data_IF_003193143429
#
_entry.id   IF_003193143429
#
_cell.length_a   1.000
_cell.length_b   1.000
_cell.length_c   1.000
_cell.angle_alpha   90.00
_cell.angle_beta   90.00
_cell.angle_gamma   90.00
#
_symmetry.space_group_name_H-M   'P 1'
#
loop_
_entity.id
_entity.type
_entity.pdbx_description
1 polymer ?
#
# COMPACT_ATOMS: atom_id res chain seq x y z
N UNK A 1 -29.19 -18.09 -23.03
CA UNK A 1 -27.70 -17.88 -23.37
C UNK A 1 -27.49 -17.41 -21.45
N UNK A 2 -26.82 -18.41 -20.90
CA UNK A 2 -26.80 -18.47 -19.47
C UNK A 2 -25.22 -18.35 -19.44
N UNK A 3 -25.45 -16.68 -18.83
CA UNK A 3 -23.90 -16.15 -18.61
C UNK A 3 -23.42 -17.07 -16.56
N UNK A 4 -22.61 -18.24 -17.08
CA UNK A 4 -22.24 -18.64 -15.88
C UNK A 4 -21.43 -17.59 -14.79
N UNK A 5 -21.19 -16.82 -14.07
CA UNK A 5 -20.83 -16.14 -12.98
C UNK A 5 -19.70 -17.32 -12.66
N UNK A 6 -18.57 -16.98 -13.53
CA UNK A 6 -17.24 -17.91 -12.81
C UNK A 6 -16.86 -17.34 -11.30
N UNK A 7 -17.31 -18.38 -10.44
CA UNK A 7 -16.31 -18.27 -9.31
C UNK A 7 -14.65 -18.09 -8.90
N UNK A 8 -14.26 -17.10 -8.30
CA UNK A 8 -12.83 -16.63 -8.44
C UNK A 8 -12.85 -18.03 -6.43
N UNK A 9 -11.90 -18.56 -6.77
CA UNK A 9 -11.54 -19.79 -6.16
C UNK A 9 -10.99 -19.16 -4.60
N UNK A 10 -10.49 -18.25 -5.12
CA UNK A 10 -9.49 -17.35 -3.38
C UNK A 10 -9.71 -16.69 -2.67
N UNK A 11 -10.95 -16.21 -2.51
CA UNK A 11 -11.24 -15.49 -1.33
C UNK A 11 -13.28 -15.51 -1.01
N UNK A 12 -13.24 -15.53 0.54
CA UNK A 12 -14.61 -15.95 0.50
C UNK A 12 -15.36 -14.66 0.41
N UNK A 13 -16.98 -14.77 0.05
CA UNK A 13 -17.84 -14.21 -0.09
C UNK A 13 -17.95 -12.81 0.75
N UNK A 14 -17.33 -12.42 1.29
CA UNK A 14 -17.25 -11.10 2.59
C UNK A 14 -15.79 -10.54 2.30
N UNK A 15 -15.19 -10.68 1.71
CA UNK A 15 -13.71 -9.93 1.84
C UNK A 15 -14.30 -8.56 0.87
N UNK A 16 -15.21 -8.45 -0.05
CA UNK A 16 -15.74 -7.51 -0.42
C UNK A 16 -16.35 -6.04 0.44
N UNK A 17 -14.95 -5.49 1.05
CA UNK A 17 -15.35 -4.12 1.37
C UNK A 17 -15.98 -3.79 -0.04
N UNK A 18 -17.21 -3.15 0.23
CA UNK A 18 -17.72 -2.33 -0.63
C UNK A 18 -16.96 -1.30 -1.69
N UNK A 19 -16.70 -1.86 -3.00
CA UNK A 19 -16.47 0.08 -3.60
C UNK A 19 -17.57 0.59 -2.93
N UNK A 20 -17.07 1.71 -2.05
CA UNK A 20 -18.38 2.73 -1.60
C UNK A 20 -18.06 3.87 -2.47
N UNK A 21 -19.07 4.70 -2.98
CA UNK A 21 -18.60 5.88 -3.93
C UNK A 21 -18.04 6.34 -3.21
N UNK A 22 -17.49 6.98 -3.95
CA UNK A 22 -16.15 7.75 -3.81
C UNK A 22 -16.50 9.32 -3.08
N UNK A 23 -16.78 9.30 -1.99
CA UNK A 23 -17.05 10.51 -1.33
C UNK A 23 -15.57 10.73 -0.88
N UNK A 24 -14.51 11.60 -1.32
CA UNK A 24 -13.51 11.81 -0.40
C UNK A 24 -13.33 12.58 0.54
N UNK A 25 -12.94 11.33 1.76
CA UNK A 25 -13.01 12.28 2.80
C UNK A 25 -12.05 13.00 3.04
N UNK A 26 -11.96 14.34 3.69
CA UNK A 26 -11.04 15.27 3.65
C UNK A 26 -9.94 15.09 5.09
N UNK A 27 -10.12 13.62 5.67
CA UNK A 27 -8.87 14.09 6.99
C UNK A 27 -9.21 12.58 6.77
N UNK A 28 -7.64 11.85 7.38
CA UNK A 28 -7.79 10.54 7.62
C UNK A 28 -8.54 9.92 8.91
N UNK A 29 -9.31 9.00 8.73
CA UNK A 29 -10.06 8.37 10.25
C UNK A 29 -8.84 8.40 11.18
N UNK A 30 -8.67 8.16 12.31
CA UNK A 30 -7.48 7.89 13.24
C UNK A 30 -7.96 6.59 13.88
N UNK A 31 -9.09 6.24 13.30
CA UNK A 31 -9.65 4.61 13.43
C UNK A 31 -8.80 3.84 12.72
N UNK A 32 -8.54 4.36 11.20
CA UNK A 32 -8.07 3.50 9.90
C UNK A 32 -6.42 3.34 10.68
N UNK A 33 -5.79 4.24 11.54
CA UNK A 33 -4.50 4.19 11.32
C UNK A 33 -4.21 3.72 13.11
N UNK A 34 -5.09 3.74 13.87
CA UNK A 34 -5.41 3.27 14.98
C UNK A 34 -5.20 1.56 14.95
N UNK A 35 -6.12 0.87 13.84
CA UNK A 35 -6.32 -0.37 13.68
C UNK A 35 -4.73 -0.88 13.34
N UNK A 36 -4.00 -0.37 12.55
CA UNK A 36 -2.81 -0.50 11.41
C UNK A 36 -1.84 -1.00 12.46
N UNK A 37 -1.94 -2.44 12.70
CA UNK A 37 -1.08 -2.76 13.79
C UNK A 37 -1.31 -2.73 14.93
N UNK A 38 0.07 -3.00 15.61
CA UNK A 38 -0.18 -2.62 17.13
C UNK A 38 0.71 -1.53 17.55
N UNK A 39 0.38 -0.83 18.36
CA UNK A 39 1.05 0.59 19.49
C UNK A 39 2.66 -0.02 19.06
N UNK A 40 2.91 1.57 18.92
CA UNK A 40 4.50 1.60 18.28
C UNK A 40 5.26 3.08 17.78
N UNK A 41 6.41 3.41 17.91
CA UNK A 41 6.68 4.84 17.67
C UNK A 41 5.93 5.01 16.16
N UNK A 42 6.24 4.61 15.52
CA UNK A 42 5.57 5.21 14.16
C UNK A 42 4.16 5.60 14.12
N UNK A 43 3.38 4.19 14.66
CA UNK A 43 1.78 4.76 15.11
C UNK A 43 2.17 6.17 15.72
N UNK A 44 2.41 6.53 16.87
CA UNK A 44 2.66 7.41 17.86
C UNK A 44 2.84 9.20 16.99
N UNK A 45 3.52 8.49 16.10
CA UNK A 45 4.17 9.66 15.22
C UNK A 45 3.39 10.03 14.02
N UNK A 46 2.51 9.14 13.36
CA UNK A 46 1.47 9.66 12.58
C UNK A 46 0.18 10.31 13.40
N UNK A 47 -0.09 9.25 14.59
CA UNK A 47 -0.82 10.40 15.36
C UNK A 47 -0.53 11.80 15.71
N UNK A 48 0.28 11.56 16.11
CA UNK A 48 0.94 12.89 16.83
C UNK A 48 0.95 14.36 15.37
N UNK A 49 1.16 13.55 14.12
CA UNK A 49 1.34 14.40 13.19
C UNK A 49 0.02 15.52 12.74
N UNK A 50 -0.86 13.94 12.82
CA UNK A 50 -2.84 13.91 12.32
C UNK A 50 -3.19 15.16 13.38
N UNK A 51 -2.92 14.97 14.96
CA UNK A 51 -3.24 15.69 15.73
C UNK A 51 -2.61 17.28 15.40
N UNK A 52 -1.69 17.66 15.23
CA UNK A 52 -1.01 19.14 14.99
C UNK A 52 -1.29 19.31 13.84
N UNK A 53 -1.36 18.62 12.79
CA UNK A 53 -1.15 19.71 11.43
C UNK A 53 -2.25 19.14 10.57
N UNK A 54 -3.46 20.20 10.31
CA UNK A 54 -4.35 20.15 9.91
C UNK A 54 -4.18 19.94 8.09
N UNK A 55 -3.07 19.97 7.63
CA UNK A 55 -2.62 19.81 6.56
C UNK A 55 -1.68 19.03 6.29
N UNK A 56 -1.80 17.73 6.81
CA UNK A 56 -1.23 16.32 7.14
C UNK A 56 -1.18 15.58 5.78
N UNK A 57 -2.20 16.17 5.35
CA UNK A 57 -2.72 15.53 4.01
C UNK A 57 -1.73 16.21 2.52
N UNK A 58 -1.72 17.47 2.51
CA UNK A 58 -0.43 17.44 1.85
C UNK A 58 0.87 17.29 1.37
N UNK A 59 1.45 17.43 0.28
CA UNK A 59 2.84 17.05 -0.08
C UNK A 59 3.77 17.94 0.62
N UNK A 60 3.07 19.49 0.88
CA UNK A 60 4.13 20.76 0.94
C UNK A 60 3.97 20.65 3.11
N UNK A 61 2.85 19.99 3.62
CA UNK A 61 3.03 20.17 5.02
C UNK A 61 4.54 19.55 5.49
N UNK A 62 5.31 20.61 6.21
CA UNK A 62 6.45 19.87 7.10
C UNK A 62 6.19 19.48 9.04
N UNK A 63 6.32 19.15 9.46
CA UNK A 63 7.91 18.29 9.00
C UNK A 63 7.45 17.59 8.47
N UNK A 64 6.36 16.56 7.86
CA UNK A 64 6.11 15.58 7.03
C UNK A 64 4.92 15.65 6.42
N UNK A 65 4.50 14.33 6.01
CA UNK A 65 2.79 14.06 4.99
C UNK A 65 2.33 12.79 4.91
N UNK A 66 1.09 12.47 5.18
CA UNK A 66 0.77 11.16 4.85
C UNK A 66 0.62 10.84 3.51
N UNK A 67 1.26 9.20 3.46
CA UNK A 67 1.12 8.41 2.38
C UNK A 67 0.57 7.63 2.69
N UNK A 68 0.04 6.53 1.15
CA UNK A 68 -0.50 5.46 1.11
C UNK A 68 -0.02 4.43 0.09
N UNK A 69 0.29 3.52 0.45
CA UNK A 69 1.62 2.21 0.16
C UNK A 69 0.70 1.12 0.05
N UNK A 70 1.12 0.47 -0.87
CA UNK A 70 0.29 -0.78 -1.34
C UNK A 70 1.15 -2.13 -1.03
N UNK A 71 1.20 -3.10 -0.33
CA UNK A 71 1.90 -4.80 -0.92
C UNK A 71 0.80 -5.14 -1.74
N UNK A 72 1.02 -5.28 -2.99
CA UNK A 72 0.54 -6.22 -4.10
C UNK A 72 1.02 -7.57 -4.22
N UNK A 73 -0.12 -8.76 -3.84
CA UNK A 73 0.16 -9.73 -3.69
C UNK A 73 -0.47 -10.79 -4.58
N UNK A 74 0.32 -11.63 -5.63
CA UNK A 74 -0.31 -13.03 -5.63
C UNK A 74 -1.49 -13.78 -5.30
N UNK A 75 -2.39 -13.89 -5.18
CA UNK A 75 -2.92 -15.30 -4.02
C UNK A 75 -2.51 -16.67 -4.40
N UNK A 76 -2.12 -16.79 -5.40
CA UNK A 76 -2.08 -18.04 -6.16
C UNK A 76 -1.01 -18.92 -5.58
N UNK A 77 0.21 -18.17 -5.70
CA UNK A 77 1.21 -18.34 -5.25
C UNK A 77 1.99 -17.79 -4.36
N UNK A 78 1.49 -16.97 -3.17
CA UNK A 78 1.97 -15.99 -2.64
C UNK A 78 3.10 -15.07 -2.93
N UNK A 79 3.19 -14.45 -4.53
CA UNK A 79 4.43 -13.57 -4.86
C UNK A 79 3.95 -11.82 -4.35
N UNK A 80 4.76 -11.27 -4.33
CA UNK A 80 4.84 -10.17 -4.09
C UNK A 80 4.81 -9.40 -5.17
N UNK A 81 4.52 -8.38 -5.86
CA UNK A 81 5.19 -7.78 -6.82
C UNK A 81 5.86 -6.09 -5.97
N UNK A 82 6.79 -6.10 -6.76
CA UNK A 82 7.54 -4.97 -6.30
C UNK A 82 8.24 -4.01 -7.77
N UNK A 83 8.72 -2.68 -7.69
CA UNK A 83 9.10 -1.93 -8.67
C UNK A 83 10.31 -1.50 -8.51
N UNK A 84 11.33 -1.05 -9.08
CA UNK A 84 12.38 -0.91 -9.47
C UNK A 84 11.91 0.87 -9.59
N UNK A 85 12.31 1.75 -8.66
CA UNK A 85 11.87 2.99 -9.09
C UNK A 85 13.00 3.59 -9.80
N UNK A 86 12.59 4.55 -10.88
CA UNK A 86 13.24 5.05 -11.57
C UNK A 86 14.35 6.67 -10.89
N UNK A 87 14.16 7.01 -10.15
CA UNK A 87 14.64 8.34 -9.80
C UNK A 87 15.46 8.05 -7.90
N UNK A 88 14.70 6.66 -7.38
CA UNK A 88 15.41 6.36 -5.84
C UNK A 88 16.70 5.21 -6.17
N UNK A 89 16.50 4.40 -7.46
CA UNK A 89 17.26 3.39 -7.97
C UNK A 89 17.36 1.91 -7.23
N UNK A 90 16.20 1.70 -6.16
CA UNK A 90 15.84 0.30 -5.44
C UNK A 90 14.27 -0.16 -5.48
N UNK A 91 14.44 -1.38 -5.12
CA UNK A 91 12.99 -2.00 -5.12
C UNK A 91 12.15 -1.38 -4.05
N UNK A 92 10.77 -1.44 -4.27
CA UNK A 92 10.05 -0.52 -3.27
C UNK A 92 8.68 -1.48 -4.02
N UNK A 93 7.76 -1.09 -2.75
CA UNK A 93 6.47 -1.62 -3.26
C UNK A 93 6.07 -0.08 -3.85
N UNK A 94 4.95 -0.41 -4.28
CA UNK A 94 3.85 0.76 -5.18
C UNK A 94 3.05 1.72 -4.24
N UNK A 95 2.99 2.89 -4.62
CA UNK A 95 2.55 4.09 -3.26
C UNK A 95 2.85 5.41 -4.00
N UNK A 96 2.36 6.18 -3.22
CA UNK A 96 2.09 8.00 -3.48
C UNK A 96 1.59 8.53 -2.08
N UNK A 97 1.64 10.07 -2.82
CA UNK A 97 1.00 11.01 -1.75
C UNK A 97 -0.37 10.80 -1.33
N UNK A 98 -1.00 11.64 -0.23
CA UNK A 98 -2.24 11.59 -0.04
C UNK A 98 -3.37 12.39 -1.14
N UNK A 99 -1.95 13.92 -1.01
CA UNK A 99 -2.81 14.99 -1.68
C UNK A 99 -4.09 15.47 -1.84
N UNK A 100 -4.37 15.86 -0.72
CA UNK A 100 -5.95 15.98 0.55
C UNK A 100 -6.67 15.10 0.84
N UNK A 101 -6.54 13.37 -0.31
CA UNK A 101 -7.35 12.71 0.24
C UNK A 101 -7.13 11.84 0.99
N UNK A 102 -8.21 11.86 2.63
CA UNK A 102 -8.37 11.51 3.28
C UNK A 102 -8.22 9.87 3.46
N UNK A 103 -9.30 9.14 2.14
CA UNK A 103 -8.92 7.69 2.27
C UNK A 103 -7.84 7.08 1.82
N UNK A 104 -7.20 6.92 2.76
CA UNK A 104 -5.33 6.39 2.30
C UNK A 104 -5.57 4.77 1.89
N UNK A 105 -6.73 4.06 2.17
CA UNK A 105 -6.81 2.41 1.28
C UNK A 105 -7.01 3.03 -0.24
N UNK A 106 -7.81 3.99 -0.65
CA UNK A 106 -8.21 4.12 -1.52
C UNK A 106 -6.72 4.85 -1.99
N UNK A 107 -5.95 5.66 -1.56
CA UNK A 107 -4.60 6.30 -2.27
C UNK A 107 -4.02 5.22 -2.37
N UNK A 108 -4.29 4.05 -1.91
CA UNK A 108 -2.63 3.14 -1.48
C UNK A 108 -3.44 2.30 -3.43
N UNK A 109 -4.62 1.75 -3.39
CA UNK A 109 -4.94 0.97 -4.29
C UNK A 109 -4.82 1.86 -6.01
N UNK A 110 -5.25 3.83 -6.09
CA UNK A 110 -5.03 4.32 -6.37
C UNK A 110 -3.60 3.96 -7.65
N UNK A 111 -2.67 4.51 -6.37
CA UNK A 111 -0.75 3.89 -6.59
C UNK A 111 -0.46 2.40 -7.24
N UNK A 112 -0.95 1.99 -6.65
CA UNK A 112 -0.71 0.58 -7.18
C UNK A 112 -1.63 0.18 -8.60
N UNK A 113 -2.54 1.04 -8.62
CA UNK A 113 -3.18 0.58 -10.22
C UNK A 113 -2.46 1.46 -11.11
N UNK A 114 -2.07 2.59 -10.86
CA UNK A 114 -1.13 3.49 -11.73
C UNK A 114 -0.07 2.95 -11.92
N UNK A 115 0.73 2.54 -11.10
CA UNK A 115 2.17 2.42 -11.15
C UNK A 115 2.20 0.75 -12.02
N UNK A 116 1.38 0.04 -11.74
CA UNK A 116 1.39 -1.30 -11.89
C UNK A 116 0.37 -1.70 -13.16
N UNK A 117 -0.62 -1.08 -13.37
CA UNK A 117 -1.10 -1.11 -14.74
C UNK A 117 -1.98 -2.22 -14.66
N UNK A 118 -2.34 -3.37 -13.35
CA UNK A 118 -2.91 -4.36 -13.00
C UNK A 118 -4.46 -3.44 -13.00
N UNK A 119 -5.60 -4.03 -13.67
CA UNK A 119 -6.94 -3.97 -13.48
C UNK A 119 -7.02 -5.15 -12.53
N UNK A 120 -8.34 -4.58 -11.81
CA UNK A 120 -9.37 -5.54 -11.05
C UNK A 120 -8.55 -5.77 -9.54
N UNK A 121 -7.35 -4.87 -9.15
CA UNK A 121 -6.63 -4.86 -7.25
C UNK A 121 -7.86 -4.53 -6.48
N UNK A 122 -7.59 -5.59 -5.38
CA UNK A 122 -8.38 -5.32 -4.45
C UNK A 122 -7.40 -4.90 -2.74
N UNK A 123 -8.02 -3.43 -2.28
CA UNK A 123 -7.33 -3.44 -0.93
C UNK A 123 -8.58 -3.84 -0.17
N UNK A 124 -7.51 -4.18 0.92
CA UNK A 124 -7.78 -5.40 2.02
C UNK A 124 -7.63 -4.30 3.31
N UNK A 125 -8.65 -3.83 4.21
CA UNK A 125 -8.98 -2.99 5.03
C UNK A 125 -9.01 -4.11 6.09
N UNK A 126 -8.27 -3.59 7.82
CA UNK A 126 -7.45 -2.06 7.62
C UNK A 126 -6.16 -2.51 7.40
N UNK A 127 -5.57 -0.72 7.44
CA UNK A 127 -3.93 -1.06 6.77
C UNK A 127 -3.13 -2.02 8.02
N UNK A 128 -2.06 -2.72 7.32
CA UNK A 128 -1.57 -3.59 8.17
C UNK A 128 -0.39 -3.68 8.54
N UNK A 129 0.32 -2.29 7.97
CA UNK A 129 1.84 -1.65 8.76
C UNK A 129 1.60 -0.14 9.06
N UNK A 130 2.67 0.57 9.52
CA UNK A 130 2.81 2.08 9.56
C UNK A 130 4.57 2.03 9.60
N UNK A 131 4.76 2.84 8.86
CA UNK A 131 6.59 3.51 8.59
C UNK A 131 6.21 4.84 8.64
N UNK A 132 7.39 5.78 9.53
CA UNK A 132 7.87 7.00 9.00
C UNK A 132 9.51 7.07 8.91
N UNK A 133 9.49 7.53 7.77
CA UNK A 133 11.24 7.66 7.33
C UNK A 133 11.06 8.88 6.35
N UNK A 134 12.74 9.17 6.62
CA UNK A 134 12.95 10.41 5.88
C UNK A 134 12.99 10.52 4.45
N UNK A 135 12.83 11.30 3.63
CA UNK A 135 13.11 11.40 2.09
C UNK A 135 13.38 12.68 2.13
N UNK A 136 14.54 12.42 0.97
CA UNK A 136 15.29 13.37 0.36
C UNK A 136 15.20 13.74 -0.98
N UNK A 137 14.30 14.36 -1.36
CA UNK A 137 14.15 14.41 -3.13
C UNK A 137 14.87 15.58 -3.62
N UNK A 138 15.19 15.64 -4.74
CA UNK A 138 16.23 16.18 -5.28
C UNK A 138 15.54 17.85 -5.38
N UNK A 139 14.48 17.94 -5.58
CA UNK A 139 14.06 19.39 -5.48
C UNK A 139 13.12 19.93 -4.29
N UNK A 140 13.20 18.75 -3.68
CA UNK A 140 12.68 19.73 -1.92
C UNK A 140 14.04 19.15 -0.91
N UNK A 141 13.34 20.22 0.22
CA UNK A 141 13.86 19.55 1.54
C UNK A 141 13.40 18.32 2.04
N UNK A 142 14.67 17.85 2.87
CA UNK A 142 13.89 16.32 3.58
C UNK A 142 13.21 16.61 4.25
N UNK A 143 12.57 15.60 3.84
CA UNK A 143 10.78 15.72 4.78
C UNK A 143 10.66 14.46 5.27
N UNK A 144 9.25 14.08 6.02
CA UNK A 144 9.24 12.92 6.84
C UNK A 144 8.09 12.28 5.83
N UNK A 145 7.65 11.21 5.46
CA UNK A 145 6.67 9.81 4.72
C UNK A 145 6.04 9.87 6.10
N UNK A 146 4.30 10.07 6.30
CA UNK A 146 4.06 9.24 7.47
C UNK A 146 3.24 8.30 6.26
N UNK A 147 3.93 6.70 6.01
CA UNK A 147 3.43 5.68 5.44
C UNK A 147 2.01 5.01 6.10
N UNK A 148 0.94 5.12 5.55
CA UNK A 148 0.12 3.97 5.79
C UNK A 148 -0.55 2.84 4.60
N UNK A 149 0.29 1.77 5.22
CA UNK A 149 0.52 0.29 4.28
C UNK A 149 -0.59 -0.54 4.18
N UNK A 150 -0.90 -0.80 3.28
CA UNK A 150 -2.40 -1.80 2.51
C UNK A 150 -1.65 -3.36 1.83
N UNK A 151 -2.61 -4.14 2.30
CA UNK A 151 -2.56 -5.17 1.59
C UNK A 151 -2.82 -4.94 0.54
N UNK A 152 -3.04 -5.29 -0.77
CA UNK A 152 -3.77 -5.04 -2.01
C UNK A 152 -3.51 -6.70 -2.96
N UNK A 153 -4.57 -7.23 -2.89
CA UNK A 153 -4.78 -8.38 -3.44
C UNK A 153 -5.09 -8.58 -5.06
N UNK A 154 -4.22 -8.69 -6.28
CA UNK A 154 -4.54 -8.98 -7.51
C UNK A 154 -5.55 -9.83 -8.35
N UNK A 155 -5.81 -10.12 -9.27
CA UNK A 155 -6.26 -11.41 -9.77
C UNK A 155 -5.08 -12.28 -9.95
N UNK A 156 -4.87 -13.77 -9.95
CA UNK A 156 -4.35 -14.43 -9.81
C UNK A 156 -3.52 -14.62 -11.90
N UNK A 157 -2.41 -15.04 -11.70
CA UNK A 157 -1.32 -14.67 -12.39
C UNK A 157 -1.25 -13.46 -13.34
N UNK A 158 -1.64 -12.68 -13.24
CA UNK A 158 -1.62 -10.95 -14.30
C UNK A 158 -0.42 -10.76 -14.05
N UNK A 159 0.02 -10.03 -15.06
CA UNK A 159 1.51 -9.35 -15.48
C UNK A 159 0.68 -8.32 -15.51
N UNK A 160 2.02 -7.75 -14.77
CA UNK A 160 2.13 -5.77 -14.70
C UNK A 160 2.96 -5.47 -16.44
N UNK A 161 1.90 -4.38 -16.34
CA UNK A 161 2.45 -3.13 -16.66
C UNK A 161 3.11 -1.89 -16.63
N UNK A 162 4.38 -1.31 -15.75
CA UNK A 162 4.65 -0.48 -15.37
C UNK A 162 4.61 0.81 -16.39
N UNK A 163 4.29 2.09 -15.47
CA UNK A 163 4.38 3.17 -16.09
C UNK A 163 6.17 3.98 -16.38
N UNK A 164 6.20 5.15 -16.32
CA UNK A 164 7.55 6.06 -16.64
C UNK A 164 7.68 6.00 -15.00
N UNK A 165 7.87 6.28 -13.83
CA UNK A 165 8.09 5.78 -12.81
C UNK A 165 9.33 4.60 -12.31
N UNK A 166 8.64 3.43 -13.12
CA UNK A 166 9.59 2.35 -13.01
C UNK A 166 10.23 1.82 -13.83
N UNK A 167 11.23 1.14 -13.79
CA UNK A 167 12.71 0.74 -14.85
C UNK A 167 12.09 -0.98 -15.15
N UNK A 168 11.68 -1.23 -13.84
CA UNK A 168 11.49 -2.85 -14.31
C UNK A 168 10.15 -3.08 -12.75
N UNK A 169 9.32 -4.32 -12.97
CA UNK A 169 8.36 -4.76 -11.97
C UNK A 169 8.26 -5.92 -12.39
N UNK A 170 8.53 -6.69 -10.71
CA UNK A 170 8.79 -8.27 -10.39
C UNK A 170 7.87 -8.89 -9.48
N UNK A 171 7.49 -9.89 -9.70
CA UNK A 171 6.68 -10.76 -9.03
C UNK A 171 7.83 -11.15 -8.45
N UNK A 172 7.73 -11.40 -7.10
CA UNK A 172 9.02 -12.03 -5.97
C UNK A 172 8.28 -12.86 -5.11
N UNK A 173 9.30 -14.06 -4.53
CA UNK A 173 8.92 -14.31 -3.28
C UNK A 173 9.54 -13.18 -2.28
N UNK A 174 8.75 -13.40 -0.95
CA UNK A 174 9.34 -12.68 0.29
C UNK A 174 10.83 -12.98 0.33
N UNK A 175 11.10 -13.84 0.25
CA UNK A 175 12.50 -14.44 0.95
C UNK A 175 13.61 -13.56 0.23
N UNK A 176 13.57 -13.51 -1.38
CA UNK A 176 13.94 -13.08 -2.71
C UNK A 176 14.35 -11.49 -1.95
N UNK A 177 13.72 -10.41 -0.74
CA UNK A 177 13.38 -9.49 -0.85
C UNK A 177 15.09 -8.85 -0.65
N UNK A 178 15.70 -9.85 0.46
CA UNK A 178 16.97 -9.65 1.26
C UNK A 178 17.95 -9.22 -0.18
N UNK A 179 17.99 -10.69 -1.39
CA UNK A 179 18.65 -10.20 -2.07
C UNK A 179 19.07 -9.74 -3.21
N UNK A 180 17.35 -8.35 -3.12
CA UNK A 180 16.85 -7.60 -3.99
C UNK A 180 17.63 -6.56 -3.26
N UNK A 181 18.31 -6.12 -2.31
CA UNK A 181 18.84 -4.87 -1.11
C UNK A 181 17.36 -4.34 -0.54
N UNK A 182 16.15 -4.63 -0.82
CA UNK A 182 15.00 -4.25 0.31
C UNK A 182 15.23 -4.64 1.20
N UNK A 183 14.89 -2.48 1.89
CA UNK A 183 14.67 -2.57 3.12
C UNK A 183 13.99 -2.96 4.37
N UNK A 184 14.29 -2.96 5.63
CA UNK A 184 13.51 -3.91 6.76
C UNK A 184 11.99 -3.06 6.68
N UNK A 185 11.97 -2.43 6.23
CA UNK A 185 10.27 -1.78 6.31
C UNK A 185 9.94 -2.79 5.10
N UNK A 186 10.10 -3.03 4.10
CA UNK A 186 9.59 -3.45 2.87
C UNK A 186 9.49 -5.11 3.21
N UNK A 187 11.01 -5.22 3.90
CA UNK A 187 10.20 -6.73 4.42
C UNK A 187 9.39 -7.30 5.67
N UNK A 188 9.60 -6.31 6.41
CA UNK A 188 8.66 -6.33 7.44
C UNK A 188 6.89 -5.89 6.82
N UNK A 189 6.45 -5.45 6.13
CA UNK A 189 5.83 -5.26 5.18
C UNK A 189 4.72 -6.50 4.49
N UNK A 190 5.76 -7.32 4.00
CA UNK A 190 6.20 -8.34 3.13
C UNK A 190 5.23 -9.25 4.06
N UNK A 191 6.40 -9.81 5.58
CA UNK A 191 5.84 -10.86 6.11
C UNK A 191 4.25 -10.66 6.72
N UNK A 192 3.72 -9.23 7.30
CA UNK A 192 2.79 -8.77 7.15
C UNK A 192 1.28 -8.81 6.52
N UNK A 193 1.81 -8.55 5.18
CA UNK A 193 0.88 -8.71 3.99
C UNK A 193 0.48 -10.44 4.21
N UNK A 194 2.00 -11.22 3.94
CA UNK A 194 1.58 -12.59 3.65
C UNK A 194 0.50 -13.19 5.23
N UNK A 195 1.19 -13.02 6.03
CA UNK A 195 0.10 -13.15 7.17
C UNK A 195 -1.59 -13.03 7.26
N UNK A 196 -2.02 -12.21 6.81
CA UNK A 196 -2.93 -11.12 6.60
C UNK A 196 -3.69 -12.13 5.82
N UNK A 197 -2.68 -12.67 4.06
CA UNK A 197 -3.76 -13.22 3.69
C UNK A 197 -4.24 -14.79 4.17
N UNK A 198 -3.21 -15.06 4.62
CA UNK A 198 -3.24 -16.08 5.39
C UNK A 198 -4.24 -16.64 5.98
N UNK A 199 -4.31 -15.38 7.36
CA UNK A 199 -5.86 -14.85 7.96
C UNK A 199 -7.49 -15.26 7.47
N UNK A 200 -6.90 -14.54 6.03
CA UNK A 200 -8.00 -14.06 5.13
C UNK A 200 -8.90 -15.53 4.31
N UNK A 201 -7.55 -16.93 4.48
CA UNK A 201 -8.17 -17.84 3.75
C UNK A 201 -8.55 -19.10 4.75
N UNK A 202 -8.59 -18.51 6.26
CA UNK A 202 -8.53 -19.49 7.36
C UNK A 202 -9.82 -19.24 7.63
N UNK A 203 -10.47 -17.70 7.34
CA UNK A 203 -12.11 -17.86 7.86
C UNK A 203 -12.98 -17.64 7.17
#
# INVERSE_FOLDING_TARGET
>A
MNGQREIDPGLPEGATAGISEMTGRSTPDPADVGAAGPAGPNRDRILNLLASHPDALSRTCRPGHLTGSALVVDPSDNRILVLFHTKLQRWLQPGGHADGDGDLARVALREAIEETGIDGLRVVEPAIDLDVHIVDPPAEDPHEHHDVRFLVVAPPGVVPVGNHESEALRWVNAADLLSLGADRGLIRLAERALARLNALREA
#
